data_IF_906206977161
#
_entry.id   IF_906206977161
#
_cell.length_a   1.000
_cell.length_b   1.000
_cell.length_c   1.000
_cell.angle_alpha   90.00
_cell.angle_beta   90.00
_cell.angle_gamma   90.00
#
_symmetry.space_group_name_H-M   'P 1'
#
loop_
_entity.id
_entity.type
_entity.pdbx_description
1 polymer ?
#
# COMPACT_ATOMS: atom_id res chain seq x y z
N UNK A 1 -2.88 -27.46 14.31
CA UNK A 1 -3.28 -27.79 12.83
C UNK A 1 -4.17 -28.20 12.44
N UNK A 2 -5.52 -28.32 13.32
CA UNK A 2 -6.71 -28.77 12.54
C UNK A 2 -7.35 -28.39 11.39
N UNK A 3 -7.56 -28.84 10.31
CA UNK A 3 -8.66 -28.35 9.66
C UNK A 3 -7.75 -28.12 8.10
N UNK A 4 -6.77 -28.23 8.73
CA UNK A 4 -5.56 -27.71 6.85
C UNK A 4 -5.19 -29.13 6.63
N UNK A 5 -4.97 -29.30 5.48
CA UNK A 5 -4.95 -30.07 4.13
C UNK A 5 -3.45 -30.73 4.49
N UNK A 6 -3.22 -31.80 3.94
CA UNK A 6 -1.37 -32.23 4.23
C UNK A 6 -0.70 -31.66 3.37
N UNK A 7 -1.72 -30.99 1.79
CA UNK A 7 -0.42 -30.19 0.90
C UNK A 7 -0.75 -28.76 1.96
N UNK A 8 -1.53 -28.21 2.38
CA UNK A 8 -1.55 -26.69 2.84
C UNK A 8 -0.16 -27.03 4.19
N UNK A 9 -0.16 -28.12 5.27
CA UNK A 9 0.98 -28.01 6.08
C UNK A 9 2.21 -28.25 5.52
N UNK A 10 2.73 -29.14 4.48
CA UNK A 10 3.88 -28.82 3.67
C UNK A 10 4.16 -27.42 2.94
N UNK A 11 3.13 -27.00 2.39
CA UNK A 11 3.61 -25.63 1.93
C UNK A 11 3.81 -24.40 2.76
N UNK A 12 3.00 -24.69 4.37
CA UNK A 12 3.83 -23.66 5.31
C UNK A 12 5.25 -23.82 5.93
N UNK A 13 5.07 -25.38 5.89
CA UNK A 13 6.65 -25.81 6.29
C UNK A 13 7.57 -25.35 5.72
N UNK A 14 7.44 -25.61 4.24
CA UNK A 14 8.35 -24.69 2.97
C UNK A 14 8.71 -23.42 2.81
N UNK A 15 7.27 -22.66 3.60
CA UNK A 15 7.32 -21.23 2.98
C UNK A 15 8.29 -20.62 4.02
N UNK A 16 7.73 -21.14 5.20
CA UNK A 16 9.09 -20.84 6.48
C UNK A 16 9.89 -20.87 6.30
N UNK A 17 10.40 -22.30 5.81
CA UNK A 17 12.17 -22.36 5.87
C UNK A 17 12.71 -21.69 4.62
N UNK A 18 11.97 -21.39 3.27
CA UNK A 18 13.00 -20.67 2.21
C UNK A 18 12.34 -19.59 1.97
N UNK A 19 11.55 -18.67 2.68
CA UNK A 19 10.47 -18.04 2.33
C UNK A 19 10.15 -17.28 1.07
N UNK A 20 9.98 -18.53 0.37
CA UNK A 20 9.29 -18.36 -1.15
C UNK A 20 8.20 -19.10 -1.71
N UNK A 21 7.00 -18.52 -1.41
CA UNK A 21 5.64 -18.96 -2.18
C UNK A 21 5.57 -20.19 -2.79
N UNK A 22 6.16 -19.54 -4.19
CA UNK A 22 6.41 -20.25 -5.59
C UNK A 22 6.99 -21.98 -5.09
N UNK A 23 8.00 -21.63 -4.52
CA UNK A 23 8.91 -22.69 -4.34
C UNK A 23 8.45 -23.63 -4.01
N UNK A 24 7.41 -23.59 -2.59
CA UNK A 24 6.87 -24.07 -1.34
C UNK A 24 5.78 -24.96 -2.10
N UNK A 25 4.74 -24.18 -3.05
CA UNK A 25 3.70 -24.62 -4.17
C UNK A 25 4.26 -25.67 -4.87
N UNK A 26 5.19 -25.47 -5.54
CA UNK A 26 5.72 -26.35 -6.67
C UNK A 26 6.30 -27.84 -5.49
N UNK A 27 6.94 -27.90 -4.63
CA UNK A 27 6.92 -28.95 -3.53
C UNK A 27 5.33 -29.54 -3.20
N UNK A 28 4.84 -28.75 -2.71
CA UNK A 28 3.66 -29.25 -1.81
C UNK A 28 2.45 -29.53 -2.87
N UNK A 29 2.10 -29.45 -4.17
CA UNK A 29 1.36 -29.66 -4.77
C UNK A 29 1.57 -30.30 -6.03
N UNK A 30 3.20 -30.69 -6.64
CA UNK A 30 3.74 -31.50 -7.13
C UNK A 30 3.37 -31.07 -8.43
N UNK A 31 3.70 -29.13 -8.28
CA UNK A 31 3.37 -28.20 -9.76
C UNK A 31 4.67 -28.01 -10.42
N UNK A 32 5.18 -28.70 -11.75
CA UNK A 32 6.28 -28.10 -12.52
C UNK A 32 6.34 -26.82 -13.15
N UNK A 33 5.06 -26.22 -13.01
CA UNK A 33 5.00 -24.58 -13.89
C UNK A 33 5.32 -23.67 -12.78
N UNK A 34 5.92 -22.78 -12.74
CA UNK A 34 6.67 -21.88 -11.82
C UNK A 34 5.63 -20.94 -11.78
N UNK A 35 4.43 -20.75 -13.18
CA UNK A 35 3.67 -19.44 -13.02
C UNK A 35 2.03 -20.09 -12.39
N UNK A 36 2.07 -21.09 -12.50
CA UNK A 36 0.59 -21.98 -11.70
C UNK A 36 1.33 -21.96 -10.68
N UNK A 37 2.32 -22.51 -9.93
CA UNK A 37 2.75 -22.41 -8.58
C UNK A 37 2.50 -21.35 -8.13
N UNK A 38 3.24 -20.31 -8.88
CA UNK A 38 2.92 -18.29 -8.34
C UNK A 38 1.58 -18.19 -7.96
N UNK A 39 0.21 -18.58 -8.57
CA UNK A 39 -0.79 -18.43 -8.58
C UNK A 39 -1.42 -19.07 -7.20
N UNK A 40 -1.14 -20.59 -7.05
CA UNK A 40 -0.79 -21.24 -5.87
C UNK A 40 -0.66 -20.63 -4.61
N UNK A 41 0.59 -20.07 -4.71
CA UNK A 41 1.33 -19.64 -3.57
C UNK A 41 0.04 -18.29 -3.62
N UNK A 42 -0.50 -17.54 -4.06
CA UNK A 42 -0.86 -16.03 -4.14
C UNK A 42 -2.12 -16.82 -3.01
N UNK A 43 -2.71 -17.88 -3.50
CA UNK A 43 -3.67 -17.84 -3.28
C UNK A 43 -3.91 -18.63 -1.60
N UNK A 44 -3.16 -19.64 -1.06
CA UNK A 44 -2.97 -20.15 -0.30
C UNK A 44 -2.49 -19.15 1.23
N UNK A 45 -1.75 -18.23 0.51
CA UNK A 45 -1.28 -17.17 1.68
C UNK A 45 -2.42 -16.29 1.44
N UNK A 46 -3.21 -15.94 1.04
CA UNK A 46 -4.73 -15.41 1.51
C UNK A 46 -5.59 -16.49 2.44
N UNK A 47 -5.51 -17.94 2.59
CA UNK A 47 -6.60 -18.83 2.97
C UNK A 47 -6.49 -17.87 4.79
N UNK A 48 -7.65 -17.46 5.30
CA UNK A 48 -7.98 -17.41 6.62
C UNK A 48 -6.39 -18.73 7.85
N UNK A 49 -7.35 -19.49 7.35
CA UNK A 49 -6.67 -20.83 8.44
C UNK A 49 -5.11 -21.23 8.17
N UNK A 50 -4.32 -20.51 6.86
CA UNK A 50 -2.99 -20.70 6.56
C UNK A 50 -2.34 -19.39 7.52
N UNK A 51 -2.84 -18.29 7.23
CA UNK A 51 -2.44 -16.88 7.83
C UNK A 51 -2.47 -16.88 9.36
N UNK A 52 -3.61 -17.38 9.87
CA UNK A 52 -3.86 -18.39 11.32
C UNK A 52 -2.44 -18.92 11.63
N UNK A 53 -2.17 -19.82 11.01
CA UNK A 53 -1.29 -20.50 11.68
C UNK A 53 -0.03 -19.57 11.62
N UNK A 54 0.48 -19.30 10.29
CA UNK A 54 1.64 -18.39 10.78
C UNK A 54 1.63 -17.26 11.68
N UNK A 55 0.82 -16.86 11.99
CA UNK A 55 1.02 -16.07 12.99
C UNK A 55 0.57 -16.41 14.40
N UNK A 56 0.38 -17.79 14.40
CA UNK A 56 0.76 -18.60 15.75
C UNK A 56 2.32 -18.81 15.87
N UNK A 57 2.50 -18.90 14.46
CA UNK A 57 3.94 -19.80 14.57
C UNK A 57 4.65 -18.44 14.90
N UNK A 58 4.82 -17.08 14.68
CA UNK A 58 5.26 -16.05 14.76
C UNK A 58 5.29 -15.71 16.14
N UNK A 59 4.14 -16.08 16.64
CA UNK A 59 3.94 -15.75 18.45
C UNK A 59 4.63 -16.41 19.18
N UNK A 60 4.56 -18.11 18.56
CA UNK A 60 5.22 -19.04 19.79
C UNK A 60 6.92 -18.80 19.21
N UNK A 61 7.59 -18.20 17.90
CA UNK A 61 8.72 -17.29 17.77
C UNK A 61 9.08 -16.60 18.37
N UNK A 62 8.43 -15.86 19.08
CA UNK A 62 8.67 -14.61 20.09
C UNK A 62 7.91 -13.40 19.46
N UNK A 63 7.54 -13.35 18.53
CA UNK A 63 7.15 -12.28 17.11
C UNK A 63 5.85 -11.81 17.98
N UNK A 64 5.58 -11.73 18.94
CA UNK A 64 4.22 -10.99 19.44
C UNK A 64 4.15 -9.29 18.95
N UNK A 65 2.26 -8.75 19.10
CA UNK A 65 1.89 -7.42 18.64
C UNK A 65 3.24 -6.68 19.83
N UNK A 66 3.00 -7.18 21.47
CA UNK A 66 3.75 -6.08 22.22
C UNK A 66 5.28 -5.81 21.78
N UNK A 67 6.05 -7.30 21.27
CA UNK A 67 7.24 -7.31 21.17
C UNK A 67 7.56 -6.28 19.88
N UNK A 68 6.52 -6.25 18.70
CA UNK A 68 7.15 -5.52 17.27
C UNK A 68 6.69 -4.29 18.10
N UNK A 69 5.31 -3.77 19.03
CA UNK A 69 5.00 -2.53 19.43
C UNK A 69 6.40 -1.93 20.30
N UNK A 70 7.18 -2.74 21.20
CA UNK A 70 8.47 -2.35 21.64
C UNK A 70 9.80 -2.20 20.53
N UNK A 71 9.91 -2.48 19.78
CA UNK A 71 10.51 -2.43 18.61
C UNK A 71 10.61 -1.41 17.88
N UNK A 72 9.41 -1.14 17.72
CA UNK A 72 9.09 0.27 16.79
C UNK A 72 9.37 1.24 17.57
N UNK A 73 8.79 1.15 18.79
CA UNK A 73 9.30 2.13 19.78
C UNK A 73 10.95 2.40 19.70
N UNK A 74 11.54 1.32 20.34
CA UNK A 74 12.93 1.32 20.25
C UNK A 74 13.69 2.28 18.93
N UNK A 75 13.27 2.17 17.95
CA UNK A 75 13.46 2.54 16.62
C UNK A 75 13.60 3.74 16.17
N UNK A 76 11.70 4.03 17.05
CA UNK A 76 11.87 5.81 16.93
C UNK A 76 12.42 6.70 17.93
N UNK A 77 12.87 6.27 19.25
CA UNK A 77 13.08 6.95 20.44
C UNK A 77 14.71 7.07 20.26
N UNK A 78 15.75 5.43 19.32
CA UNK A 78 17.12 6.09 18.92
C UNK A 78 16.94 6.03 17.70
N UNK A 79 16.85 7.06 17.19
CA UNK A 79 16.99 7.27 15.50
C UNK A 79 18.45 6.95 15.50
N UNK A 80 19.00 6.59 14.07
CA UNK A 80 20.13 7.11 14.05
C UNK A 80 20.35 8.03 12.64
N UNK A 81 21.76 8.51 12.42
CA UNK A 81 21.37 9.42 11.97
C UNK A 81 21.41 9.07 9.96
N UNK A 82 20.47 10.06 9.34
CA UNK A 82 19.84 9.71 7.89
C UNK A 82 19.50 8.47 7.75
N UNK A 83 18.71 8.55 9.21
CA UNK A 83 17.96 6.46 9.28
C UNK A 83 16.81 6.95 8.94
N UNK A 84 15.98 6.96 7.68
CA UNK A 84 14.41 6.83 7.26
C UNK A 84 13.85 5.86 7.98
N UNK A 85 14.21 4.96 8.39
CA UNK A 85 13.29 3.78 9.29
C UNK A 85 12.87 4.19 10.26
N UNK A 86 13.27 5.26 11.03
CA UNK A 86 12.78 6.05 12.29
C UNK A 86 11.55 6.69 11.80
N UNK A 87 11.53 7.53 10.53
CA UNK A 87 10.46 8.61 10.08
C UNK A 87 9.60 7.82 9.50
N UNK A 88 9.40 6.61 8.61
CA UNK A 88 8.91 5.62 8.61
C UNK A 88 8.10 4.58 9.56
N UNK A 89 8.75 4.68 10.90
CA UNK A 89 7.92 4.15 11.69
C UNK A 89 7.23 5.16 12.81
N UNK A 90 7.71 6.54 12.92
CA UNK A 90 6.31 7.78 12.73
C UNK A 90 5.25 8.03 12.20
N UNK A 91 5.10 7.93 11.25
CA UNK A 91 4.17 7.66 9.73
C UNK A 91 3.48 6.78 9.81
N UNK A 92 4.10 5.58 10.61
CA UNK A 92 3.01 4.57 10.26
C UNK A 92 2.52 4.50 11.78
N UNK A 93 3.18 4.84 13.12
CA UNK A 93 2.35 5.03 14.07
C UNK A 93 1.12 6.05 13.71
N UNK A 94 1.86 7.41 12.97
CA UNK A 94 0.47 8.51 13.05
C UNK A 94 -0.53 8.21 12.47
N UNK A 95 -0.46 7.05 11.53
CA UNK A 95 -1.43 6.37 10.95
C UNK A 95 -2.37 5.67 11.61
N UNK A 96 -1.47 5.01 12.27
CA UNK A 96 -2.82 4.16 13.26
C UNK A 96 -3.28 4.55 13.92
N UNK A 97 -3.22 5.92 14.62
CA UNK A 97 -3.48 6.64 15.67
C UNK A 97 -4.85 7.88 15.17
N UNK A 98 -4.61 7.17 13.49
CA UNK A 98 -5.62 8.86 12.90
C UNK A 98 -5.01 9.92 12.89
N UNK A 99 -3.58 10.38 12.68
CA UNK A 99 -2.75 11.45 12.46
C UNK A 99 -2.96 11.76 11.17
N UNK A 100 -3.11 11.04 10.14
CA UNK A 100 -2.39 11.09 9.09
C UNK A 100 -3.43 11.78 8.29
N UNK A 101 -2.86 12.84 7.24
CA UNK A 101 -3.08 13.77 6.64
C UNK A 101 -4.73 12.98 5.50
N UNK A 102 -5.67 13.65 5.42
CA UNK A 102 -6.67 12.68 4.31
C UNK A 102 -5.94 13.09 3.39
N UNK A 103 -5.64 12.24 2.25
CA UNK A 103 -5.75 12.35 1.07
C UNK A 103 -6.80 12.76 0.23
N UNK A 104 -7.49 14.48 -0.03
CA UNK A 104 -7.59 14.64 -0.34
C UNK A 104 -7.60 14.86 -2.29
N UNK A 105 -8.59 14.37 -2.59
CA UNK A 105 -8.23 13.57 -4.38
C UNK A 105 -8.48 14.96 -4.40
N UNK A 106 -7.12 15.39 -5.42
CA UNK A 106 -7.05 17.08 -6.29
C UNK A 106 -7.74 16.32 -7.54
N UNK A 107 -9.00 16.91 -8.10
CA UNK A 107 -9.51 16.77 -9.34
C UNK A 107 -8.33 17.54 -10.13
N UNK A 108 -8.17 16.95 -10.98
CA UNK A 108 -7.46 17.97 -12.28
C UNK A 108 -8.61 19.06 -12.62
N UNK A 109 -8.91 20.17 -12.80
CA UNK A 109 -9.58 20.90 -13.74
C UNK A 109 -9.97 19.97 -14.92
N UNK A 110 -10.62 19.89 -15.33
CA UNK A 110 -11.42 19.31 -17.64
C UNK A 110 -10.41 20.29 -17.77
N UNK A 111 -9.53 19.64 -18.81
CA UNK A 111 -8.72 20.12 -19.74
C UNK A 111 -9.97 21.00 -20.75
N UNK A 112 -9.74 22.11 -21.28
CA UNK A 112 -10.61 22.90 -21.96
C UNK A 112 -10.84 22.51 -23.71
N UNK A 113 -12.30 22.09 -23.29
CA UNK A 113 -12.47 20.88 -24.82
C UNK A 113 -12.60 21.31 -25.87
N UNK A 114 -11.61 21.01 -27.01
CA UNK A 114 -11.56 21.21 -28.51
C UNK A 114 -10.87 22.92 -28.97
N UNK A 115 -10.49 23.38 -29.58
CA UNK A 115 -9.61 24.52 -29.97
C UNK A 115 -10.89 25.50 -29.92
N UNK A 116 -12.41 24.99 -30.53
CA UNK A 116 -13.10 26.42 -30.77
C UNK A 116 -13.84 26.42 -29.34
N UNK A 117 -13.79 25.88 -28.31
CA UNK A 117 -14.26 26.26 -27.13
C UNK A 117 -13.47 26.77 -26.21
N UNK A 118 -11.68 26.82 -26.35
CA UNK A 118 -11.07 27.87 -25.99
C UNK A 118 -10.71 29.39 -26.88
N UNK A 119 -11.24 28.86 -27.71
CA UNK A 119 -11.22 30.59 -29.15
C UNK A 119 -12.82 31.46 -28.20
N UNK A 120 -13.80 30.77 -27.66
CA UNK A 120 -14.42 31.24 -27.37
C UNK A 120 -14.23 32.01 -26.05
N UNK A 121 -13.67 31.00 -25.53
CA UNK A 121 -13.40 31.63 -23.84
C UNK A 121 -12.10 32.56 -23.83
N UNK A 122 -11.45 32.43 -24.59
CA UNK A 122 -10.66 33.52 -24.85
C UNK A 122 -10.89 35.10 -25.48
N UNK A 123 -12.27 34.87 -26.56
CA UNK A 123 -13.43 36.06 -26.60
C UNK A 123 -13.79 36.68 -26.03
N UNK A 124 -14.39 35.89 -24.76
CA UNK A 124 -15.39 35.63 -23.83
C UNK A 124 -14.26 36.84 -22.82
N UNK A 125 -13.17 36.59 -22.35
CA UNK A 125 -11.82 37.21 -21.44
C UNK A 125 -11.85 38.55 -22.16
N UNK A 126 -11.59 38.55 -23.81
CA UNK A 126 -10.88 39.90 -24.21
C UNK A 126 -12.30 40.72 -23.98
N UNK A 127 -13.43 40.75 -23.89
CA UNK A 127 -14.19 41.31 -23.98
C UNK A 127 -14.41 41.69 -22.77
N UNK A 128 -14.62 40.74 -21.63
CA UNK A 128 -14.93 41.59 -20.04
C UNK A 128 -13.33 42.08 -19.59
N UNK A 129 -12.05 42.26 -19.97
CA UNK A 129 -10.88 43.18 -19.97
C UNK A 129 -11.43 44.59 -20.62
N UNK A 130 -11.63 44.63 -22.03
CA UNK A 130 -12.59 45.77 -22.38
C UNK A 130 -13.01 46.56 -21.62
N UNK A 131 -14.04 45.94 -21.24
CA UNK A 131 -15.31 46.35 -20.50
C UNK A 131 -14.79 47.00 -18.74
N UNK A 132 -13.63 46.25 -18.39
CA UNK A 132 -12.55 46.87 -17.17
C UNK A 132 -11.74 48.18 -17.39
N UNK A 133 -11.11 48.00 -19.05
CA UNK A 133 -10.28 49.28 -18.84
C UNK A 133 -11.30 50.53 -19.59
N UNK A 134 -13.04 50.03 -20.09
CA UNK A 134 -13.35 51.10 -20.53
C UNK A 134 -13.77 52.19 -19.58
N UNK A 135 -14.24 50.80 -18.29
CA UNK A 135 -14.78 51.47 -16.60
C UNK A 135 -14.03 52.02 -15.77
N UNK A 136 -12.69 51.66 -16.36
CA UNK A 136 -11.35 52.96 -15.71
C UNK A 136 -11.40 53.95 -16.40
N UNK A 137 -11.08 53.94 -17.55
CA UNK A 137 -10.83 55.34 -18.26
C UNK A 137 -12.07 56.36 -18.23
N UNK A 138 -13.20 56.01 -17.40
CA UNK A 138 -14.16 56.78 -17.05
C UNK A 138 -14.33 57.36 -15.86
N UNK A 139 -13.49 56.95 -15.02
CA UNK A 139 -13.11 57.74 -14.25
C UNK A 139 -11.86 58.81 -13.91
#
# INVERSE_FOLDING_TARGET
>A
MDGLTLKQKVFIKEYIEHRNGTRAAMLAYDTQDPDTAGVIAFENLRKPKIIEVLQQMMSLGGITEEYLAKRLKEIIDNPKEGDGTSVAGLNLAGKWKGLGAAKVKFELPPFPKDPEEIEKMLARMRGTRRRLESRQAAY
#
